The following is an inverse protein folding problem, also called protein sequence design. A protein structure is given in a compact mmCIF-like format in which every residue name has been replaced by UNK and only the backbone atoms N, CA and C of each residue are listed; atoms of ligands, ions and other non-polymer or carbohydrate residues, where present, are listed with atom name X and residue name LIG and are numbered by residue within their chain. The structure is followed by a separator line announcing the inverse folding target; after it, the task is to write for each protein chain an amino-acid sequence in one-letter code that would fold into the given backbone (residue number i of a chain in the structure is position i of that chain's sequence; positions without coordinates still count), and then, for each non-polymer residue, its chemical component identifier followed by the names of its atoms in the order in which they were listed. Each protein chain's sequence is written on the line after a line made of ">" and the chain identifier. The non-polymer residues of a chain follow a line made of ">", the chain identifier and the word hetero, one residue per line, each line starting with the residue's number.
data_IF_501432970244
#
_entry.id   IF_501432970244
#
_cell.length_a   1.000
_cell.length_b   1.000
_cell.length_c   1.000
_cell.angle_alpha   90.00
_cell.angle_beta   90.00
_cell.angle_gamma   90.00
#
_symmetry.space_group_name_H-M   'P 1'
#
loop_
_entity.id
_entity.type
_entity.pdbx_description
1 polymer ?
#
# COMPACT_ATOMS: atom_id res chain seq x y z
N UNK A 1 27.76 -6.96 -1.96
CA UNK A 1 26.76 -5.89 -2.27
C UNK A 1 25.61 -5.85 -1.61
N UNK A 2 25.60 -5.21 -1.07
CA UNK A 2 23.68 -4.83 -0.20
C UNK A 2 23.05 -4.60 -1.12
N UNK A 3 22.77 -5.05 -2.02
CA UNK A 3 20.85 -4.87 -2.46
C UNK A 3 20.41 -3.87 -1.41
N UNK A 4 19.95 -2.75 -1.81
CA UNK A 4 18.87 -2.25 -0.73
C UNK A 4 17.87 -2.50 -0.39
N UNK A 5 17.62 -3.13 0.84
CA UNK A 5 16.75 -3.72 1.16
C UNK A 5 15.76 -3.12 1.54
N UNK A 6 15.61 -1.60 1.64
CA UNK A 6 14.92 -0.55 2.89
C UNK A 6 13.79 -0.80 2.29
N UNK A 7 13.40 -0.17 0.71
CA UNK A 7 11.99 -0.31 -0.10
C UNK A 7 11.48 -1.90 0.09
N UNK A 8 11.92 -2.87 -0.26
CA UNK A 8 11.60 -4.19 0.07
C UNK A 8 11.11 -4.40 1.28
N UNK A 9 11.54 -3.78 2.20
CA UNK A 9 11.04 -4.57 3.68
C UNK A 9 9.99 -3.11 3.77
N UNK A 10 9.88 -1.90 3.40
CA UNK A 10 8.65 -1.21 3.66
C UNK A 10 7.39 -1.80 2.73
N UNK A 11 7.37 -1.91 1.98
CA UNK A 11 6.14 -2.34 0.86
C UNK A 11 5.73 -3.87 0.72
N UNK A 12 7.33 -5.56 1.64
CA UNK A 12 6.48 -5.84 2.56
C UNK A 12 5.43 -6.18 3.95
N UNK A 13 6.00 -4.46 4.77
CA UNK A 13 5.64 -4.23 5.86
C UNK A 13 4.32 -3.66 5.21
N UNK A 14 3.88 -2.71 4.69
CA UNK A 14 2.71 -2.12 3.96
C UNK A 14 1.69 -2.95 3.80
N UNK A 15 2.03 -4.23 2.62
CA UNK A 15 1.10 -5.06 2.34
C UNK A 15 0.78 -6.15 3.92
N UNK A 16 2.02 -6.40 4.74
CA UNK A 16 1.38 -7.02 6.24
C UNK A 16 0.46 -6.50 6.86
N UNK A 17 0.42 -4.77 6.82
CA UNK A 17 -0.19 -4.26 8.31
C UNK A 17 -1.14 -3.20 7.65
N UNK A 18 -1.05 -2.69 6.26
CA UNK A 18 -1.91 -2.13 5.57
C UNK A 18 -3.24 -2.84 5.18
N UNK A 19 -4.39 -2.44 5.01
CA UNK A 19 -5.39 -3.08 4.17
C UNK A 19 -5.36 -2.18 2.62
N UNK A 20 -5.59 -2.87 1.67
CA UNK A 20 -5.35 -2.05 0.15
C UNK A 20 -5.56 -0.88 -0.50
N UNK A 21 -7.33 -0.67 0.59
CA UNK A 21 -7.28 1.06 0.56
C UNK A 21 -6.43 1.81 0.98
N UNK A 22 -5.78 1.75 2.42
CA UNK A 22 -4.73 2.59 3.26
C UNK A 22 -3.08 2.21 1.80
N UNK A 23 -2.87 1.14 1.41
CA UNK A 23 -1.90 1.07 0.16
C UNK A 23 -2.37 2.13 -0.81
N UNK A 24 -3.71 1.90 -1.56
CA UNK A 24 -3.75 3.13 -2.40
C UNK A 24 -3.54 4.67 -1.86
N UNK A 25 -4.16 4.49 -1.09
CA UNK A 25 -3.79 6.42 -0.20
C UNK A 25 -2.75 6.37 -0.12
N UNK A 26 -1.82 5.59 0.49
CA UNK A 26 -0.11 5.75 0.33
C UNK A 26 0.48 6.37 -1.28
N UNK A 27 -0.04 4.73 -1.93
CA UNK A 27 0.78 5.12 -3.26
C UNK A 27 0.15 6.02 -3.75
N UNK A 28 -0.72 6.64 -4.19
CA UNK A 28 -2.01 8.29 -4.49
C UNK A 28 -0.65 9.12 -4.12
N UNK A 29 -0.20 9.67 -2.63
CA UNK A 29 -0.08 10.04 -2.01
C UNK A 29 1.62 10.22 -2.10
N UNK A 30 1.99 9.68 -3.07
CA UNK A 30 3.50 9.28 -2.98
C UNK A 30 3.80 9.96 -4.75
N UNK A 31 2.77 9.59 -5.49
CA UNK A 31 2.28 10.06 -6.73
C UNK A 31 2.27 11.27 -6.92
N UNK A 32 1.55 11.94 -5.89
CA UNK A 32 1.23 13.68 -5.40
C UNK A 32 2.62 14.23 -4.99
N UNK A 33 3.23 13.77 -4.08
CA UNK A 33 4.86 14.08 -3.75
C UNK A 33 5.63 14.11 -4.57
N UNK A 34 5.50 13.13 -5.95
CA UNK A 34 6.52 13.23 -6.80
C UNK A 34 5.97 14.60 -8.10
N UNK A 35 4.55 15.21 -8.29
CA UNK A 35 4.28 15.90 -8.83
C UNK A 35 4.40 17.00 -8.16
N UNK A 36 4.15 17.25 -7.20
CA UNK A 36 4.72 18.79 -6.00
C UNK A 36 5.36 18.66 -5.82
N UNK A 37 6.81 18.22 -6.12
CA UNK A 37 8.44 18.09 -6.27
C UNK A 37 8.57 18.70 -4.64
N UNK A 38 7.90 18.80 -3.73
CA UNK A 38 8.11 18.98 -2.37
C UNK A 38 8.50 18.53 -1.33
N UNK A 39 9.80 16.95 -1.78
CA UNK A 39 10.52 16.45 -1.67
C UNK A 39 9.46 14.96 -0.39
N UNK A 40 9.33 15.20 0.62
CA UNK A 40 8.04 13.66 1.36
C UNK A 40 7.27 14.81 1.70
N UNK A 41 6.95 15.83 1.87
CA UNK A 41 5.68 16.86 1.70
C UNK A 41 4.62 17.01 1.32
N UNK A 42 3.91 16.39 1.16
CA UNK A 42 2.34 16.28 0.49
C UNK A 42 1.37 17.09 1.13
N UNK A 43 0.83 18.07 -0.13
CA UNK A 43 -0.64 18.75 0.59
C UNK A 43 -1.73 18.55 -0.56
N UNK A 44 -3.33 17.90 0.29
CA UNK A 44 -3.98 17.53 -0.68
C UNK A 44 -5.28 17.58 -0.17
N UNK A 45 -6.38 17.71 -0.63
CA UNK A 45 -8.05 17.71 -0.47
C UNK A 45 -8.48 16.82 -0.30
N UNK A 46 -8.89 16.68 0.53
CA UNK A 46 -9.65 15.04 0.81
C UNK A 46 -11.02 14.63 -0.32
N UNK A 47 -11.39 15.69 -0.67
CA UNK A 47 -12.37 15.57 -1.78
C UNK A 47 -11.23 15.08 -3.03
N UNK A 48 -10.58 15.58 -3.60
CA UNK A 48 -9.38 15.13 -4.49
C UNK A 48 -8.88 13.79 -3.91
N UNK A 49 -9.01 13.60 -3.16
CA UNK A 49 -8.56 12.12 -3.11
C UNK A 49 -9.57 10.97 -3.28
N UNK A 50 -10.34 11.35 -2.69
CA UNK A 50 -11.96 10.50 -2.93
C UNK A 50 -12.52 10.00 -4.03
N UNK A 51 -12.62 11.24 -4.99
CA UNK A 51 -12.19 11.66 -6.70
C UNK A 51 -11.13 10.30 -7.07
N UNK A 52 -10.01 10.00 -7.11
CA UNK A 52 -8.83 9.50 -7.34
C UNK A 52 -9.15 8.47 -6.87
N UNK A 53 -9.79 7.70 -5.63
CA UNK A 53 -9.96 6.52 -5.09
C UNK A 53 -11.30 6.11 -6.20
N UNK A 54 -11.44 6.87 -7.12
CA UNK A 54 -12.53 6.42 -8.01
C UNK A 54 -14.37 6.44 -7.21
N UNK A 55 -14.43 7.31 -6.30
CA UNK A 55 -15.80 7.32 -5.57
C UNK A 55 -16.40 8.72 -6.41
N UNK A 56 -17.60 8.25 -6.17
CA UNK A 56 -18.27 9.76 -7.16
C UNK A 56 -18.86 10.32 -6.11
N UNK A 57 -18.90 11.84 -6.59
CA UNK A 57 -19.66 12.79 -5.60
C UNK A 57 -20.97 12.54 -5.84
N UNK A 58 -21.84 12.70 -4.57
CA UNK A 58 -23.53 12.90 -4.26
C UNK A 58 -24.02 14.35 -5.20
N UNK A 59 -25.53 14.06 -5.71
CA UNK A 59 -26.10 15.52 -5.77
C UNK A 59 -25.70 16.70 -6.04
N UNK A 60 -25.43 16.96 -4.68
CA UNK A 60 -25.43 18.22 -3.50
C UNK A 60 -23.55 18.81 -3.65
N UNK A 61 -22.73 17.78 -4.69
CA UNK A 61 -21.21 18.10 -4.74
C UNK A 61 -20.07 17.34 -3.43
N UNK A 62 -21.00 17.01 -2.65
CA UNK A 62 -20.32 16.47 -1.52
C UNK A 62 -19.99 14.68 -2.02
N UNK A 63 -19.79 14.21 -0.73
CA UNK A 63 -19.48 12.60 -0.34
C UNK A 63 -20.22 12.23 0.67
N UNK A 64 -21.17 10.90 0.58
CA UNK A 64 -21.69 10.10 1.64
C UNK A 64 -20.86 10.01 3.05
N UNK A 65 -21.38 10.74 4.26
CA UNK A 65 -20.82 10.75 5.68
C UNK A 65 -20.17 9.49 5.60
N UNK A 66 -20.57 8.12 5.38
CA UNK A 66 -19.51 7.20 5.57
C UNK A 66 -18.39 7.23 5.28
N UNK A 67 -18.39 7.43 3.78
CA UNK A 67 -17.32 7.38 3.08
C UNK A 67 -15.73 8.51 3.35
N UNK A 68 -16.67 9.62 4.04
CA UNK A 68 -15.35 10.74 4.65
C UNK A 68 -14.99 10.34 6.35
N UNK A 69 -16.28 9.45 6.99
CA UNK A 69 -15.90 9.06 8.28
C UNK A 69 -14.55 7.64 7.76
N UNK A 70 -14.72 7.05 6.90
CA UNK A 70 -14.33 6.39 6.58
C UNK A 70 -12.24 6.37 6.08
N UNK A 71 -12.25 7.35 5.60
CA UNK A 71 -10.81 8.00 5.00
C UNK A 71 -10.43 8.41 5.99
N UNK A 72 -11.50 9.63 7.12
CA UNK A 72 -10.46 9.78 7.86
C UNK A 72 -10.02 8.85 9.19
N UNK A 73 -10.75 7.85 9.41
CA UNK A 73 -10.20 6.31 9.98
C UNK A 73 -9.18 6.12 9.38
N UNK A 74 -8.86 5.68 7.65
CA UNK A 74 -7.53 5.34 7.28
C UNK A 74 -6.37 6.47 7.43
N UNK A 75 -6.87 7.75 7.40
CA UNK A 75 -5.90 8.76 7.37
C UNK A 75 -4.92 8.73 8.79
N UNK A 76 -5.90 8.44 10.15
CA UNK A 76 -5.46 8.53 11.10
C UNK A 76 -4.73 6.83 11.61
N UNK A 77 -4.90 5.86 10.81
CA UNK A 77 -4.69 4.85 11.06
C UNK A 77 -3.21 5.22 10.51
N UNK A 78 -3.13 5.33 8.90
CA UNK A 78 -1.45 5.35 8.96
C UNK A 78 -0.40 6.40 9.60
N UNK A 79 -1.33 7.51 9.86
CA UNK A 79 -0.73 7.89 11.16
C UNK A 79 -0.13 7.40 12.00
N UNK A 80 -0.91 6.73 12.92
CA UNK A 80 -0.59 6.07 14.21
C UNK A 80 0.15 4.57 13.44
N UNK A 81 0.29 4.46 12.50
CA UNK A 81 1.19 2.70 12.18
C UNK A 81 2.65 3.28 11.55
N UNK A 82 3.67 2.53 13.05
CA UNK A 82 4.67 2.66 12.56
C UNK A 82 5.67 1.53 12.04
N UNK A 83 6.39 1.34 11.45
CA UNK A 83 7.24 0.79 10.96
C UNK A 83 8.42 0.71 11.39
N UNK A 84 8.96 -0.67 11.65
CA UNK A 84 10.20 -0.86 12.66
C UNK A 84 11.18 -1.43 11.53
N UNK A 85 12.38 -0.32 11.18
CA UNK A 85 13.20 -1.10 10.66
C UNK A 85 14.73 -1.06 11.21
N UNK A 86 15.50 -2.31 10.61
CA UNK A 86 17.08 -2.27 11.23
C UNK A 86 18.05 -2.23 10.13
N UNK A 87 18.94 -1.43 10.23
CA UNK A 87 20.22 -0.86 9.85
C UNK A 87 21.27 -1.64 10.59
N UNK A 88 22.21 -2.65 9.40
CA UNK A 88 23.74 -3.01 10.35
C UNK A 88 24.59 -1.69 10.44
N UNK A 89 24.72 -1.53 11.65
CA UNK A 89 25.93 -0.97 12.25
C UNK A 89 27.21 -1.11 12.61
N UNK A 90 28.23 -1.06 11.74
CA UNK A 90 29.40 -1.08 12.21
C UNK A 90 29.94 -0.59 13.56
N UNK A 91 29.99 -1.33 14.49
CA UNK A 91 30.94 -1.06 16.27
C UNK A 91 32.07 -1.86 15.86
N UNK A 92 32.90 -0.98 16.91
CA UNK A 92 34.11 -1.71 17.16
C UNK A 92 34.79 -3.09 17.50
N UNK A 93 33.51 -3.75 18.21
CA UNK A 93 33.76 -4.93 18.34
C UNK A 93 32.94 -5.85 17.82
N UNK A 94 32.39 -5.47 16.34
CA UNK A 94 31.58 -6.16 15.86
C UNK A 94 30.39 -5.56 15.12
N UNK A 95 29.33 -6.42 14.76
CA UNK A 95 28.69 -5.73 14.03
C UNK A 95 27.11 -6.10 14.64
N UNK A 96 26.76 -4.01 15.39
CA UNK A 96 25.19 -4.32 16.18
C UNK A 96 24.33 -3.85 14.74
N UNK A 97 22.81 -3.61 15.37
CA UNK A 97 21.90 -3.09 14.39
C UNK A 97 21.11 -1.96 15.02
N UNK A 98 21.01 -0.76 14.29
CA UNK A 98 20.26 0.08 14.32
C UNK A 98 18.58 0.61 14.08
N UNK A 99 18.22 0.07 14.99
CA UNK A 99 16.95 0.40 15.10
C UNK A 99 15.95 1.96 14.51
N UNK A 100 15.42 1.59 13.41
CA UNK A 100 14.80 2.86 13.36
C UNK A 100 13.28 2.70 13.23
N UNK A 101 12.30 3.86 13.48
CA UNK A 101 11.02 3.61 14.08
C UNK A 101 10.60 5.15 13.12
N UNK A 102 9.41 4.65 12.28
CA UNK A 102 9.15 5.99 11.74
C UNK A 102 7.57 5.59 11.06
N UNK A 103 6.75 6.37 11.29
CA UNK A 103 5.37 6.57 10.82
C UNK A 103 4.82 6.17 9.15
N UNK A 104 3.74 5.92 8.63
CA UNK A 104 3.50 4.93 7.41
C UNK A 104 3.95 7.00 6.59
N UNK A 105 2.51 7.69 7.37
CA UNK A 105 2.57 9.06 7.36
C UNK A 105 2.65 10.16 8.25
N UNK A 106 2.97 11.37 8.50
CA UNK A 106 2.90 11.98 9.42
C UNK A 106 2.15 13.59 8.70
N UNK A 107 0.60 13.11 9.71
CA UNK A 107 -0.41 14.55 10.24
C UNK A 107 0.34 15.59 10.38
N UNK A 108 0.75 16.79 9.51
CA UNK A 108 1.29 17.68 10.65
C UNK A 108 0.57 18.94 10.81
N UNK A 109 -0.72 19.26 10.01
CA UNK A 109 -1.67 20.00 10.20
C UNK A 109 -2.93 19.99 9.42
N UNK A 110 -4.18 20.47 9.35
CA UNK A 110 -5.03 20.09 8.43
C UNK A 110 -6.13 21.75 8.25
N UNK A 111 -6.91 21.92 7.53
CA UNK A 111 -7.33 23.33 7.37
C UNK A 111 -9.07 22.58 7.10
N UNK A 112 -9.58 23.83 7.63
CA UNK A 112 -10.96 23.21 7.66
C UNK A 112 -11.95 24.62 6.99
N UNK A 113 -12.52 24.17 5.34
CA UNK A 113 -12.59 25.66 5.01
C UNK A 113 -14.08 26.51 5.43
N UNK A 114 -14.95 25.81 5.87
CA UNK A 114 -16.06 26.19 6.36
C UNK A 114 -16.65 26.28 7.85
N UNK A 115 -15.89 26.99 8.29
CA UNK A 115 -15.83 26.83 9.98
C UNK A 115 -17.37 28.04 9.92
N UNK A 116 -17.79 27.29 11.31
CA UNK A 116 -18.98 28.32 12.00
C UNK A 116 -18.63 29.41 12.49
N UNK A 117 -19.51 30.72 11.86
CA UNK A 117 -18.94 32.09 12.55
C UNK A 117 -19.06 31.96 14.15
N UNK A 118 -18.97 31.15 14.55
CA UNK A 118 -19.21 31.01 16.14
C UNK A 118 -17.85 29.96 16.84
N UNK A 119 -16.94 30.57 15.63
CA UNK A 119 -15.46 28.94 15.73
C UNK A 119 -15.21 29.46 17.78
N UNK A 120 -15.13 28.48 18.11
CA UNK A 120 -14.08 28.25 19.60
C UNK A 120 -13.00 27.67 19.59
N UNK A 121 -12.13 28.49 19.20
CA UNK A 121 -10.72 27.89 19.70
C UNK A 121 -10.51 27.23 20.66
N UNK A 122 -11.25 27.06 21.41
CA UNK A 122 -11.12 26.36 22.80
C UNK A 122 -11.84 25.15 22.67
N UNK A 123 -12.49 24.54 21.68
CA UNK A 123 -13.51 23.75 21.33
C UNK A 123 -12.69 23.34 19.92
N UNK A 124 -11.31 22.81 20.03
CA UNK A 124 -10.53 22.60 18.38
C UNK A 124 -10.44 21.39 18.45
N UNK A 125 -10.71 20.48 19.74
CA UNK A 125 -10.63 19.10 20.12
C UNK A 125 -11.94 18.65 19.22
N UNK A 126 -13.39 19.17 18.81
CA UNK A 126 -14.21 18.68 18.22
C UNK A 126 -13.86 18.31 16.89
N UNK A 127 -12.59 19.02 16.29
CA UNK A 127 -12.18 18.69 15.10
C UNK A 127 -11.29 17.78 14.63
N UNK A 128 -11.40 16.51 15.58
CA UNK A 128 -10.73 15.53 15.87
C UNK A 128 -11.53 14.04 15.18
N UNK A 129 -12.80 14.29 15.21
CA UNK A 129 -13.44 13.41 14.67
C UNK A 129 -13.97 13.17 12.54
N UNK A 130 -13.73 14.46 12.64
CA UNK A 130 -14.52 14.71 11.60
C UNK A 130 -12.96 15.13 10.50
N UNK A 131 -13.96 14.56 9.11
CA UNK A 131 -12.82 14.34 7.88
C UNK A 131 -12.50 15.85 7.40
N UNK A 132 -11.18 16.72 7.63
CA UNK A 132 -10.76 17.70 6.99
C UNK A 132 -10.54 18.15 5.66
N UNK A 133 -11.08 19.18 5.08
CA UNK A 133 -10.80 19.67 3.88
C UNK A 133 -9.67 19.78 3.22
N UNK A 134 -8.11 19.89 3.81
CA UNK A 134 -7.04 20.16 3.20
C UNK A 134 -6.10 19.63 4.43
N UNK A 135 -5.30 18.72 3.98
CA UNK A 135 -4.04 18.09 4.73
C UNK A 135 -2.37 18.55 4.50
N UNK A 136 -2.23 18.47 5.55
CA UNK A 136 -0.61 18.42 5.06
C UNK A 136 -0.31 17.82 5.82
N UNK A 137 0.80 16.19 4.91
CA UNK A 137 1.84 15.33 5.69
C UNK A 137 2.72 15.04 5.04
N UNK A 138 3.45 14.22 5.72
CA UNK A 138 4.79 13.82 5.72
C UNK A 138 4.73 12.48 5.49
N UNK A 139 5.35 11.97 4.17
CA UNK A 139 5.66 10.99 4.07
C UNK A 139 7.06 9.98 4.48
N UNK A 140 7.06 9.88 5.34
CA UNK A 140 8.26 9.64 6.08
C UNK A 140 9.46 8.76 5.61
N UNK A 141 8.59 7.41 4.54
CA UNK A 141 10.01 6.99 3.73
C UNK A 141 9.64 7.16 2.75
N UNK A 142 8.98 8.29 1.98
CA UNK A 142 10.04 9.09 0.77
C UNK A 142 10.64 9.84 0.66
N UNK A 143 11.62 9.37 0.24
CA UNK A 143 13.14 10.07 -0.19
C UNK A 143 13.44 11.02 -1.67
N UNK A 144 11.90 11.21 -2.20
CA UNK A 144 12.13 12.18 -3.32
C UNK A 144 12.40 11.13 -4.73
N UNK A 145 12.37 11.95 -6.09
CA UNK A 145 11.94 11.45 -6.92
C UNK A 145 13.75 11.30 -7.65
N UNK A 146 14.73 12.06 -7.01
CA UNK A 146 16.03 12.01 -7.44
C UNK A 146 16.79 11.08 -7.03
N UNK A 147 16.75 9.87 -5.70
CA UNK A 147 18.12 9.69 -5.53
C UNK A 147 18.83 8.45 -4.82
N UNK A 148 18.08 7.19 -6.10
CA UNK A 148 18.67 6.24 -5.85
C UNK A 148 18.46 5.32 -7.08
N UNK A 149 18.14 5.17 -7.72
CA UNK A 149 17.61 4.53 -8.98
C UNK A 149 16.71 3.37 -8.19
N UNK A 150 16.22 3.43 -6.70
CA UNK A 150 15.09 2.69 -6.31
C UNK A 150 13.77 3.29 -6.16
N UNK A 151 13.24 3.32 -7.35
CA UNK A 151 11.88 3.66 -7.26
C UNK A 151 11.12 2.79 -7.63
N UNK A 152 10.09 2.82 -6.92
CA UNK A 152 8.87 1.48 -7.12
C UNK A 152 7.87 1.50 -8.66
N UNK A 153 8.00 1.35 -9.27
CA UNK A 153 7.10 0.92 -10.40
C UNK A 153 5.63 0.70 -9.95
N UNK A 154 4.97 1.55 -9.66
CA UNK A 154 3.21 1.06 -9.86
C UNK A 154 2.86 1.36 -10.97
N UNK A 155 2.11 0.63 -11.86
CA UNK A 155 2.06 0.91 -13.06
C UNK A 155 0.83 2.22 -12.97
N UNK A 156 0.99 3.18 -13.98
CA UNK A 156 0.08 4.31 -13.46
C UNK A 156 -1.44 3.71 -14.03
N UNK A 157 -2.00 2.26 -14.56
CA UNK A 157 -2.93 1.62 -14.72
C UNK A 157 -3.23 0.40 -13.65
N UNK A 158 -2.59 0.78 -12.41
CA UNK A 158 -2.96 -0.24 -11.01
C UNK A 158 -4.41 0.87 -11.05
N UNK A 159 -5.44 0.02 -11.11
CA UNK A 159 -6.80 0.61 -10.61
C UNK A 159 -6.92 0.28 -9.02
N UNK A 160 -6.86 1.60 -8.44
CA UNK A 160 -6.87 1.48 -6.86
C UNK A 160 -8.55 2.30 -6.74
N UNK A 161 -9.55 2.34 -7.48
CA UNK A 161 -10.33 2.44 -7.38
C UNK A 161 -11.18 1.17 -6.61
N UNK A 162 -11.90 1.93 -5.90
CA UNK A 162 -12.74 1.01 -4.27
C UNK A 162 -14.41 1.32 -4.80
N UNK A 163 -15.16 0.05 -4.38
CA UNK A 163 -16.38 -0.11 -4.56
C UNK A 163 -16.95 0.47 -3.05
N UNK A 164 -17.91 1.27 -3.23
CA UNK A 164 -18.77 1.61 -1.96
C UNK A 164 -19.00 0.30 -1.21
N UNK A 165 -19.09 0.10 0.07
CA UNK A 165 -19.49 -1.41 0.97
C UNK A 165 -18.54 -2.24 0.46
N UNK A 166 -17.51 -2.36 0.20
CA UNK A 166 -16.85 -3.69 -0.45
C UNK A 166 -15.83 -3.82 0.86
N UNK A 167 -15.67 -4.70 1.39
CA UNK A 167 -14.38 -5.06 2.69
C UNK A 167 -13.02 -4.88 2.58
N UNK A 168 -12.52 -3.57 2.56
CA UNK A 168 -11.23 -3.85 2.12
C UNK A 168 -10.27 -4.63 3.00
N UNK A 169 -10.68 -5.25 3.68
CA UNK A 169 -9.77 -6.80 4.45
C UNK A 169 -9.87 -7.57 3.53
N UNK A 170 -10.75 -7.25 2.43
CA UNK A 170 -10.53 -9.07 1.76
C UNK A 170 -10.71 -8.94 0.58
N UNK A 171 -9.95 -7.30 -0.33
CA UNK A 171 -9.16 -6.63 -0.79
C UNK A 171 -8.16 -7.78 -1.69
N UNK A 172 -7.99 -9.01 -1.84
CA UNK A 172 -7.13 -10.20 -1.94
C UNK A 172 -6.26 -9.55 -3.53
N UNK A 173 -7.14 -9.63 -4.58
CA UNK A 173 -6.90 -9.02 -5.39
C UNK A 173 -5.69 -8.32 -5.44
N UNK A 174 -6.33 -6.93 -5.05
CA UNK A 174 -5.30 -5.73 -4.90
C UNK A 174 -4.05 -6.09 -3.92
N UNK A 175 -3.86 -6.52 -3.09
CA UNK A 175 -2.96 -7.23 -2.23
C UNK A 175 -1.95 -8.65 -3.04
N UNK A 176 -2.66 -9.32 -3.93
CA UNK A 176 -1.47 -10.06 -4.81
C UNK A 176 -1.32 -9.04 -5.89
N UNK A 177 -1.94 -8.44 -6.34
CA UNK A 177 -1.40 -7.57 -7.29
C UNK A 177 0.03 -6.41 -6.81
N UNK A 178 -0.22 -6.26 -6.12
CA UNK A 178 0.76 -5.10 -5.06
C UNK A 178 1.87 -5.81 -5.04
N UNK A 179 1.82 -7.05 -3.86
CA UNK A 179 3.02 -7.71 -3.81
C UNK A 179 3.61 -8.30 -4.99
N UNK A 180 2.81 -9.12 -6.17
CA UNK A 180 3.51 -9.07 -7.40
C UNK A 180 4.51 -8.19 -7.93
N UNK A 181 3.94 -6.75 -7.86
CA UNK A 181 4.38 -5.97 -8.70
C UNK A 181 5.97 -5.61 -8.02
N UNK A 182 5.82 -5.47 -6.53
CA UNK A 182 6.84 -5.37 -5.41
C UNK A 182 7.89 -6.44 -6.29
N UNK A 183 7.52 -7.51 -6.29
CA UNK A 183 8.61 -8.74 -6.56
C UNK A 183 9.36 -8.45 -7.68
N UNK A 184 8.82 -8.00 -8.63
CA UNK A 184 9.31 -8.20 -9.83
C UNK A 184 10.03 -7.04 -10.23
N UNK A 185 10.40 -6.22 -9.24
CA UNK A 185 11.76 -5.45 -8.89
C UNK A 185 13.23 -6.21 -8.59
N UNK A 186 12.83 -6.82 -7.50
CA UNK A 186 13.47 -7.28 -6.52
C UNK A 186 13.96 -8.40 -6.68
N UNK A 187 13.26 -9.21 -7.21
CA UNK A 187 13.14 -10.63 -7.59
C UNK A 187 13.85 -10.73 -9.46
N UNK A 188 15.01 -11.44 -9.40
CA UNK A 188 15.12 -11.68 -11.05
C UNK A 188 14.28 -12.80 -10.84
N UNK A 189 13.39 -12.81 -12.06
CA UNK A 189 12.87 -14.61 -11.93
C UNK A 189 13.78 -15.86 -12.94
N UNK A 190 13.13 -16.35 -11.99
CA UNK A 190 14.24 -17.70 -12.05
C UNK A 190 14.11 -18.31 -14.12
N UNK A 191 15.22 -18.29 -14.50
CA UNK A 191 15.22 -18.87 -16.38
C UNK A 191 14.63 -17.54 -16.86
N UNK A 192 14.73 -15.74 -16.29
CA UNK A 192 13.81 -14.88 -17.01
C UNK A 192 12.46 -15.02 -17.19
N UNK A 193 11.53 -15.98 -16.87
CA UNK A 193 10.22 -15.71 -17.01
C UNK A 193 9.13 -16.06 -15.70
N UNK A 194 9.64 -17.07 -14.92
CA UNK A 194 9.32 -17.37 -13.41
C UNK A 194 9.24 -16.41 -12.22
N UNK A 195 8.63 -16.15 -11.22
CA UNK A 195 8.28 -15.26 -10.19
C UNK A 195 8.09 -16.66 -9.72
N UNK A 196 8.61 -17.59 -8.65
CA UNK A 196 8.77 -18.51 -7.41
C UNK A 196 8.30 -17.86 -5.98
N UNK A 197 7.18 -17.99 -5.41
CA UNK A 197 7.48 -17.84 -4.20
C UNK A 197 6.22 -18.68 -3.58
N UNK A 198 6.95 -18.89 -1.65
CA UNK A 198 6.56 -19.64 -1.45
C UNK A 198 5.19 -19.52 -0.69
N UNK A 199 4.25 -20.94 -0.70
CA UNK A 199 3.18 -20.59 -0.68
C UNK A 199 2.54 -20.22 0.62
N UNK A 200 3.40 -20.55 1.52
CA UNK A 200 3.10 -20.26 3.28
C UNK A 200 3.05 -18.46 3.11
N UNK A 201 4.33 -17.97 2.60
CA UNK A 201 4.61 -16.91 2.49
C UNK A 201 3.18 -15.85 1.92
N UNK A 202 3.06 -16.30 0.58
CA UNK A 202 1.72 -15.65 -0.12
C UNK A 202 0.26 -16.05 0.67
N UNK A 203 0.06 -17.16 1.45
CA UNK A 203 -1.21 -16.73 2.36
C UNK A 203 -0.74 -16.33 3.63
N UNK A 204 0.88 -16.08 4.10
CA UNK A 204 0.35 -14.57 5.48
C UNK A 204 0.42 -13.21 5.18
N UNK A 205 0.69 -13.32 3.98
CA UNK A 205 0.82 -11.75 3.45
C UNK A 205 -0.77 -11.31 2.59
N UNK A 206 -1.52 -12.28 2.25
CA UNK A 206 -2.80 -12.46 1.71
C UNK A 206 -3.80 -12.23 2.51
N UNK A 207 -3.45 -12.79 4.33
CA UNK A 207 -4.54 -13.11 5.58
C UNK A 207 -5.03 -14.23 5.55
N UNK A 208 -4.53 -15.10 4.49
CA UNK A 208 -5.08 -16.70 4.29
C UNK A 208 -4.55 -17.28 4.85
N UNK A 209 -3.89 -16.98 5.77
CA UNK A 209 -3.23 -18.06 6.98
C UNK A 209 -4.60 -18.33 7.95
N UNK A 210 -5.00 -20.05 8.35
CA UNK A 210 -6.16 -20.19 9.37
C UNK A 210 -6.09 -21.86 9.51
N UNK A 211 -7.34 -21.90 9.64
CA UNK A 211 -7.44 -23.33 10.02
C UNK A 211 -8.15 -24.07 9.03
N UNK A 212 -9.07 -23.31 7.78
CA UNK A 212 -9.58 -23.52 6.56
C UNK A 212 -8.94 -23.71 5.43
N UNK A 213 -7.83 -24.35 5.76
CA UNK A 213 -6.97 -24.57 4.49
C UNK A 213 -7.51 -24.56 3.16
N UNK A 214 -8.75 -25.35 3.02
CA UNK A 214 -9.42 -25.76 1.76
C UNK A 214 -10.14 -24.58 1.38
N UNK A 215 -10.82 -23.94 2.11
CA UNK A 215 -11.42 -22.32 1.74
C UNK A 215 -10.55 -21.32 0.99
N UNK A 216 -8.96 -21.45 1.99
CA UNK A 216 -8.23 -20.21 1.75
C UNK A 216 -7.53 -20.69 0.31
N UNK A 217 -7.49 -21.93 -0.08
CA UNK A 217 -6.94 -22.26 -1.07
C UNK A 217 -7.73 -22.33 -2.38
N UNK A 218 -9.02 -22.64 -1.68
CA UNK A 218 -10.00 -21.62 -3.18
C UNK A 218 -10.07 -20.05 -3.37
N UNK A 219 -10.05 -19.42 -2.41
CA UNK A 219 -9.92 -18.05 -2.40
C UNK A 219 -8.91 -17.69 -3.05
N UNK A 220 -7.84 -18.26 -2.83
CA UNK A 220 -6.15 -17.75 -3.47
C UNK A 220 -6.44 -18.00 -4.63
N UNK A 221 -6.51 -19.25 -5.56
CA UNK A 221 -6.82 -19.38 -6.62
C UNK A 221 -8.07 -18.96 -7.72
N UNK A 222 -8.80 -18.84 -6.96
CA UNK A 222 -10.12 -17.46 -7.57
C UNK A 222 -9.61 -16.23 -7.82
N UNK A 223 -8.39 -15.78 -6.50
CA UNK A 223 -8.22 -14.29 -6.60
C UNK A 223 -7.19 -14.55 -7.95
N UNK A 224 -6.37 -15.52 -7.55
CA UNK A 224 -5.46 -15.78 -9.05
C UNK A 224 -6.27 -15.95 -10.25
N UNK A 225 -7.11 -16.56 -10.77
CA UNK A 225 -7.41 -16.98 -12.38
C UNK A 225 -8.10 -15.41 -12.36
N UNK A 226 -9.04 -14.02 -11.37
CA UNK A 226 -9.18 -12.89 -11.84
C UNK A 226 -8.25 -12.68 -12.52
N UNK A 227 -7.38 -12.35 -11.85
CA UNK A 227 -6.05 -11.54 -12.18
C UNK A 227 -5.46 -12.24 -13.66
N UNK A 228 -5.78 -13.26 -13.99
CA UNK A 228 -5.23 -13.47 -15.05
C UNK A 228 -6.39 -13.40 -15.94
N UNK A 229 -7.82 -13.85 -15.89
CA UNK A 229 -9.28 -12.72 -16.84
C UNK A 229 -8.31 -11.37 -17.49
N UNK A 230 -7.96 -10.81 -16.48
CA UNK A 230 -7.64 -9.37 -15.72
C UNK A 230 -6.26 -8.68 -16.83
N UNK A 231 -5.27 -9.93 -17.31
CA UNK A 231 -4.23 -10.22 -17.92
C UNK A 231 -3.02 -9.48 -16.77
N UNK A 232 -3.09 -9.73 -15.67
CA UNK A 232 -2.00 -9.18 -14.80
C UNK A 232 -1.02 -10.76 -14.78
N UNK A 233 -2.10 -11.94 -14.62
CA UNK A 233 -1.25 -12.86 -14.63
C UNK A 233 -1.35 -13.58 -15.84
N UNK A 234 -0.08 -14.26 -16.92
CA UNK A 234 -0.07 -14.82 -17.73
C UNK A 234 -0.21 -16.36 -17.48
N UNK A 235 0.55 -16.85 -16.68
CA UNK A 235 0.27 -18.31 -15.67
C UNK A 235 0.45 -18.39 -14.20
N UNK A 236 -0.17 -19.16 -13.81
CA UNK A 236 0.39 -19.73 -12.26
C UNK A 236 -0.05 -21.15 -11.64
N UNK A 237 1.12 -21.87 -11.59
CA UNK A 237 1.00 -23.11 -10.79
C UNK A 237 1.68 -23.39 -9.65
N UNK A 238 0.96 -24.09 -9.08
CA UNK A 238 1.87 -24.95 -7.74
C UNK A 238 2.94 -26.12 -7.53
N UNK A 239 4.12 -25.70 -7.24
CA UNK A 239 5.45 -26.89 -7.30
C UNK A 239 5.39 -27.15 -6.33
N UNK A 240 5.73 -28.73 -6.04
CA UNK A 240 5.84 -29.28 -4.58
C UNK A 240 7.11 -29.40 -4.80
N UNK A 241 8.07 -29.06 -3.50
CA UNK A 241 9.61 -29.52 -3.65
C UNK A 241 9.48 -30.59 -2.51
N UNK A 242 10.60 -31.40 -2.60
CA UNK A 242 10.64 -32.91 -1.89
C UNK A 242 10.58 -32.31 -0.53
N UNK A 243 10.46 -31.44 0.13
CA UNK A 243 9.98 -31.32 1.46
C UNK A 243 8.78 -30.33 2.01
N UNK A 244 7.76 -30.92 1.25
CA UNK A 244 6.41 -30.73 1.58
C UNK A 244 6.19 -29.21 1.51
N UNK A 245 7.37 -28.18 1.32
CA UNK A 245 7.19 -27.20 1.21
C UNK A 245 6.52 -26.27 -0.90
N UNK A 246 5.44 -25.97 -0.18
CA UNK A 246 4.79 -25.50 -2.05
C UNK A 246 5.28 -24.65 -2.63
N UNK A 247 5.31 -24.05 -3.28
CA UNK A 247 5.57 -22.85 -3.78
C UNK A 247 4.87 -22.87 -5.23
N UNK A 248 4.34 -21.10 -5.02
CA UNK A 248 3.63 -20.53 -6.75
C UNK A 248 4.53 -20.50 -7.75
N UNK A 249 4.60 -20.61 -8.61
CA UNK A 249 5.28 -20.14 -9.81
C UNK A 249 4.40 -19.41 -10.42
N UNK A 250 4.65 -18.14 -10.31
CA UNK A 250 3.85 -16.88 -11.51
C UNK A 250 4.19 -16.25 -12.96
N UNK A 251 3.77 -16.55 -14.20
CA UNK A 251 4.89 -15.91 -15.33
C UNK A 251 3.02 -14.48 -15.02
N UNK A 252 4.29 -13.79 -15.24
CA UNK A 252 3.49 -12.26 -14.91
C UNK A 252 3.89 -11.24 -15.75
N UNK A 253 2.85 -9.99 -16.31
CA UNK A 253 2.82 -9.50 -17.55
C UNK A 253 3.45 -8.22 -16.89
N UNK A 254 4.78 -8.30 -17.45
CA UNK A 254 5.61 -6.98 -16.81
C UNK A 254 4.80 -5.78 -17.06
N UNK A 255 4.49 -5.35 -18.85
CA UNK A 255 3.99 -4.55 -19.45
C UNK A 255 2.70 -3.80 -18.66
N UNK A 256 1.89 -4.79 -18.21
CA UNK A 256 0.72 -4.67 -17.62
C UNK A 256 0.95 -3.74 -16.12
N UNK A 257 2.51 -4.84 -15.51
CA UNK A 257 2.23 -4.36 -14.05
C UNK A 257 3.88 -2.97 -13.92
N UNK A 258 4.32 -3.15 -15.15
CA UNK A 258 5.70 -1.76 -14.46
C UNK A 258 4.90 -0.21 -15.06
N UNK A 259 3.88 -0.57 -16.15
CA UNK A 259 3.49 1.29 -16.45
C UNK A 259 4.44 1.65 -17.10
N UNK A 260 4.44 2.67 -18.04
CA UNK A 260 5.37 3.68 -18.88
C UNK A 260 5.83 4.72 -17.37
#
# INVERSE_FOLDING_TARGET
>A
KISDRRIQRLFMALLTFLNPRQVSIVLHMYKLAAEQENGPFVTFRSNDLLESLGYKRTKDGGFPAKLRSQLNQDLVALHRTELIFAQSLQKEDGVGAKVLIKSVIRIQGYEIDNVSRNFDLAKAADYTYELADVYHVSLEFFEGPGRTGDYVLFANSLDITQKLGSNAKNDYQTKLLVYLASRIKWDRPQDGQYLTISKRYLFKNLDLLGSNTSRNNQIFWRTVDQLKEQGYILSAQEVVEKKKMSKIQFTVNPEKLKGH
#
